data_IF_796810332324
#
_entry.id   IF_796810332324
#
_cell.length_a   1.000
_cell.length_b   1.000
_cell.length_c   1.000
_cell.angle_alpha   90.00
_cell.angle_beta   90.00
_cell.angle_gamma   90.00
#
_symmetry.space_group_name_H-M   'P 1'
#
loop_
_entity.id
_entity.type
_entity.pdbx_description
1 polymer ?
#
# COMPACT_ATOMS: atom_id res chain seq x y z
N UNK A 1 -18.01 12.61 -4.89
CA UNK A 1 -16.78 12.15 -5.13
C UNK A 1 -16.28 13.52 -4.12
N UNK A 2 -16.10 12.71 -3.15
CA UNK A 2 -15.31 14.13 -2.25
C UNK A 2 -13.87 14.25 -2.57
N UNK A 3 -13.20 15.10 -3.24
CA UNK A 3 -12.32 15.10 -3.10
C UNK A 3 -11.75 15.49 -1.76
N UNK A 4 -10.82 15.36 -0.98
CA UNK A 4 -10.08 15.10 -0.02
C UNK A 4 -9.37 16.53 0.14
N UNK A 5 -9.91 17.84 0.45
CA UNK A 5 -9.53 19.18 0.64
C UNK A 5 -8.59 19.22 1.86
N UNK A 6 -8.44 17.83 2.73
CA UNK A 6 -8.04 18.07 3.75
C UNK A 6 -6.40 16.93 3.76
N UNK A 7 -5.62 17.18 3.68
CA UNK A 7 -4.15 16.92 3.44
C UNK A 7 -3.91 16.27 4.76
N UNK A 8 -4.40 16.66 5.80
CA UNK A 8 -3.93 15.95 7.19
C UNK A 8 -5.00 14.83 7.84
N UNK A 9 -6.17 14.96 6.97
CA UNK A 9 -6.99 13.47 7.87
C UNK A 9 -6.44 12.27 7.24
N UNK A 10 -6.36 11.15 8.13
CA UNK A 10 -6.44 10.31 8.04
C UNK A 10 -7.69 9.41 7.93
N UNK A 11 -7.85 8.34 7.59
CA UNK A 11 -9.33 7.25 6.89
C UNK A 11 -9.02 5.90 6.61
N UNK A 12 -9.81 5.07 6.90
CA UNK A 12 -9.52 3.57 6.46
C UNK A 12 -10.69 3.83 5.40
N UNK A 13 -10.40 3.17 4.58
CA UNK A 13 -11.11 2.51 2.99
C UNK A 13 -11.65 1.51 2.71
N UNK A 14 -12.59 0.42 2.54
CA UNK A 14 -12.55 -0.91 2.19
C UNK A 14 -12.94 -1.10 0.77
N UNK A 15 -12.46 -1.78 -0.27
CA UNK A 15 -13.00 -1.90 -1.62
C UNK A 15 -12.48 -3.53 -1.88
N UNK A 16 -12.66 -3.98 -3.02
CA UNK A 16 -12.68 -5.64 -3.51
C UNK A 16 -11.61 -5.19 -4.83
N UNK A 17 -10.97 -6.26 -4.92
CA UNK A 17 -10.07 -6.57 -6.54
C UNK A 17 -10.72 -7.77 -6.72
N UNK A 18 -11.31 -7.98 -7.95
CA UNK A 18 -11.63 -8.98 -8.44
C UNK A 18 -11.47 -8.96 -10.26
N UNK A 19 -9.72 -9.92 -10.37
CA UNK A 19 -9.23 -9.83 -11.50
C UNK A 19 -10.31 -10.71 -12.39
N UNK A 20 -10.55 -10.39 -13.79
CA UNK A 20 -10.82 -11.50 -14.70
C UNK A 20 -10.00 -12.24 -15.12
N UNK A 21 -8.65 -12.22 -15.53
CA UNK A 21 -7.46 -12.64 -15.44
C UNK A 21 -6.18 -12.87 -14.49
N UNK A 22 -5.59 -14.11 -14.87
CA UNK A 22 -5.10 -13.91 -13.58
C UNK A 22 -3.58 -12.91 -14.08
N UNK A 23 -2.52 -12.55 -13.43
CA UNK A 23 -0.99 -11.38 -13.31
C UNK A 23 -0.56 -11.36 -14.87
N UNK A 24 -0.39 -12.88 -15.01
CA UNK A 24 0.97 -13.10 -16.24
C UNK A 24 -0.28 -12.85 -17.39
N UNK A 25 -1.47 -12.99 -17.42
CA UNK A 25 -2.43 -12.96 -18.43
C UNK A 25 -2.94 -11.14 -18.63
N UNK A 26 -2.49 -10.37 -18.00
CA UNK A 26 -3.05 -9.33 -17.59
C UNK A 26 -1.54 -7.98 -18.55
N UNK A 27 -2.73 -7.27 -19.26
CA UNK A 27 -1.85 -6.66 -20.38
C UNK A 27 -1.35 -5.64 -19.28
N UNK A 28 -0.56 -5.24 -18.43
CA UNK A 28 0.22 -4.42 -17.42
C UNK A 28 0.16 -3.19 -18.29
N UNK A 29 0.01 -1.43 -17.19
CA UNK A 29 0.45 -0.17 -17.69
C UNK A 29 2.39 -0.88 -17.96
N UNK A 30 2.84 0.09 -18.59
CA UNK A 30 4.40 -0.07 -18.95
C UNK A 30 5.02 0.68 -17.80
N UNK A 31 4.17 1.66 -16.58
CA UNK A 31 4.60 1.89 -15.23
C UNK A 31 4.58 0.67 -14.25
N UNK A 32 3.45 0.05 -14.39
CA UNK A 32 3.90 -1.63 -13.56
C UNK A 32 5.11 -2.74 -14.45
N UNK A 33 4.98 -2.34 -15.08
CA UNK A 33 6.22 -3.36 -15.61
C UNK A 33 7.40 -2.90 -15.38
N UNK A 34 7.80 -1.72 -15.20
CA UNK A 34 8.71 -1.14 -14.44
C UNK A 34 8.53 -1.08 -13.11
N UNK A 35 7.76 -1.50 -12.24
CA UNK A 35 8.12 -1.90 -11.16
C UNK A 35 8.29 -2.89 -10.43
N UNK A 36 7.69 -4.02 -12.21
CA UNK A 36 8.10 -5.73 -11.63
C UNK A 36 9.64 -5.41 -11.78
N UNK A 37 9.64 -4.93 -13.01
CA UNK A 37 11.67 -4.96 -13.43
C UNK A 37 12.91 -4.18 -12.96
N UNK A 38 12.43 -3.49 -12.16
CA UNK A 38 13.73 -2.55 -11.72
C UNK A 38 13.68 -2.82 -10.06
N UNK A 39 15.19 -3.38 -9.74
CA UNK A 39 15.16 -3.73 -8.73
C UNK A 39 14.88 -3.26 -6.77
N UNK A 40 14.24 -4.18 -6.28
CA UNK A 40 13.34 -3.70 -5.20
C UNK A 40 14.80 -3.51 -3.68
N UNK A 41 14.40 -2.87 -2.71
CA UNK A 41 15.33 -3.19 -1.86
C UNK A 41 15.28 -4.26 -1.15
N UNK A 42 14.75 -5.42 -1.61
CA UNK A 42 14.70 -6.56 -0.91
C UNK A 42 13.07 -7.09 -0.79
N UNK A 43 12.71 -8.09 -1.09
CA UNK A 43 11.75 -8.94 -0.72
C UNK A 43 10.99 -9.42 -1.78
N UNK A 44 9.85 -10.25 -1.35
CA UNK A 44 8.91 -11.63 -2.38
C UNK A 44 7.66 -10.65 -2.35
N UNK A 45 7.71 -9.79 -2.58
CA UNK A 45 6.02 -8.83 -2.56
C UNK A 45 5.66 -8.00 -4.21
N UNK A 46 6.79 -8.26 -5.21
CA UNK A 46 6.99 -7.48 -6.25
C UNK A 46 5.53 -7.43 -7.04
N UNK A 47 4.36 -9.01 -6.83
CA UNK A 47 3.35 -8.99 -7.25
C UNK A 47 2.19 -8.16 -6.78
N UNK A 48 2.38 -7.93 -5.62
CA UNK A 48 1.29 -7.51 -4.54
C UNK A 48 1.79 -5.27 -5.11
N UNK A 49 2.84 -5.14 -5.17
CA UNK A 49 3.63 -4.07 -5.64
C UNK A 49 2.70 -3.59 -7.22
N UNK A 50 3.08 -4.33 -8.14
CA UNK A 50 2.58 -4.25 -9.52
C UNK A 50 0.95 -4.32 -9.38
N UNK A 51 0.22 -4.65 -8.80
CA UNK A 51 -0.92 -4.87 -8.95
C UNK A 51 -1.57 -3.71 -7.97
N UNK A 52 -1.13 -3.37 -7.23
CA UNK A 52 -0.94 -2.47 -6.31
C UNK A 52 -1.28 -0.45 -7.33
N UNK A 53 -0.08 -1.26 -7.90
CA UNK A 53 -0.06 0.15 -8.66
C UNK A 53 -1.01 0.40 -10.22
N UNK A 54 -1.15 -0.80 -10.42
CA UNK A 54 -2.14 -0.97 -11.44
C UNK A 54 -3.59 -0.86 -11.24
N UNK A 55 -3.77 -1.04 -10.15
CA UNK A 55 -5.45 -0.79 -9.40
C UNK A 55 -5.32 0.89 -9.55
N UNK A 56 -3.82 1.39 -8.60
CA UNK A 56 -4.26 2.83 -8.68
C UNK A 56 -4.57 3.42 -9.67
N UNK A 57 -3.53 3.30 -10.76
CA UNK A 57 -3.85 3.77 -12.08
C UNK A 57 -5.32 3.68 -12.56
N UNK A 58 -5.59 2.49 -12.78
CA UNK A 58 -6.61 1.87 -13.55
C UNK A 58 -8.56 2.92 -12.87
N UNK A 59 -8.08 2.24 -11.74
CA UNK A 59 -9.29 3.34 -10.84
C UNK A 59 -9.55 4.47 -10.52
N UNK A 60 -8.15 5.33 -10.39
CA UNK A 60 -7.66 6.62 -9.67
C UNK A 60 -6.88 7.32 -10.51
N UNK A 61 -6.09 6.98 -12.01
CA UNK A 61 -5.85 7.56 -12.89
C UNK A 61 -4.26 8.11 -11.80
N UNK A 62 -4.11 7.22 -11.11
CA UNK A 62 -2.21 7.13 -10.51
C UNK A 62 -1.17 7.56 -11.59
N UNK A 63 -0.39 8.28 -11.73
CA UNK A 63 0.59 8.47 -12.43
C UNK A 63 1.59 8.28 -11.97
N UNK A 64 3.03 6.88 -12.11
CA UNK A 64 4.07 6.51 -11.29
C UNK A 64 5.23 7.85 -11.49
N UNK A 65 5.84 8.28 -10.44
CA UNK A 65 7.28 8.95 -10.06
C UNK A 65 8.13 8.32 -10.26
N UNK A 66 8.19 7.36 -9.12
CA UNK A 66 9.39 7.23 -8.66
C UNK A 66 9.01 5.58 -8.04
N UNK A 67 10.12 4.59 -8.50
CA UNK A 67 9.77 3.29 -7.84
C UNK A 67 10.91 3.56 -6.08
N UNK A 68 10.50 2.40 -5.21
CA UNK A 68 11.33 2.69 -3.81
C UNK A 68 13.03 2.64 -3.95
N UNK A 69 13.36 2.42 -5.15
CA UNK A 69 14.69 2.47 -5.16
C UNK A 69 15.03 3.81 -5.72
N UNK A 70 14.41 4.94 -6.04
CA UNK A 70 14.43 5.93 -6.95
C UNK A 70 14.11 7.16 -5.81
N UNK A 71 13.61 6.93 -4.59
CA UNK A 71 13.53 8.02 -3.61
C UNK A 71 14.56 8.27 -2.24
N UNK A 72 15.05 9.11 -2.56
CA UNK A 72 16.07 9.40 -1.65
C UNK A 72 15.76 9.46 0.08
N UNK A 73 16.69 9.12 0.51
CA UNK A 73 16.25 9.13 2.33
C UNK A 73 17.64 9.76 3.01
N UNK A 74 17.47 10.12 3.72
CA UNK A 74 18.38 10.70 4.53
C UNK A 74 18.29 10.82 6.10
N UNK A 75 18.17 10.30 7.25
CA UNK A 75 19.54 9.47 7.24
C UNK A 75 19.22 8.07 6.76
N UNK A 76 20.69 7.62 5.95
CA UNK A 76 20.30 5.91 5.25
C UNK A 76 19.73 4.75 6.37
N UNK A 77 19.21 3.93 5.73
CA UNK A 77 19.12 2.71 6.41
C UNK A 77 17.51 2.28 7.02
N UNK A 78 16.57 3.48 6.94
CA UNK A 78 15.37 3.57 7.70
C UNK A 78 14.38 2.79 6.54
N UNK A 79 13.04 2.89 7.21
CA UNK A 79 12.02 2.38 6.47
C UNK A 79 11.55 3.38 5.52
N UNK A 80 11.60 2.71 3.81
CA UNK A 80 10.91 3.44 2.78
C UNK A 80 9.46 2.69 2.42
N UNK A 81 9.34 3.84 1.08
CA UNK A 81 8.17 3.47 0.63
C UNK A 81 8.45 2.61 -0.79
N UNK A 82 7.03 2.27 -1.06
CA UNK A 82 7.18 0.89 -2.53
C UNK A 82 7.19 1.84 -3.61
N UNK A 83 6.70 2.86 -3.71
CA UNK A 83 6.27 3.52 -4.77
C UNK A 83 5.76 5.14 -4.08
N UNK A 84 6.10 5.96 -5.52
CA UNK A 84 5.32 7.27 -5.33
C UNK A 84 4.13 7.75 -6.49
N UNK A 85 3.38 8.36 -5.90
CA UNK A 85 2.91 8.58 -7.47
C UNK A 85 2.43 10.13 -7.44
N UNK A 86 1.77 10.42 -8.65
CA UNK A 86 0.42 11.53 -8.75
C UNK A 86 -0.57 11.02 -9.06
N UNK A 87 -1.33 11.55 -8.12
CA UNK A 87 -3.06 11.41 -8.16
C UNK A 87 -3.88 12.72 -7.64
N UNK A 88 -4.70 12.73 -8.54
CA UNK A 88 -5.53 14.42 -8.19
C UNK A 88 -4.67 15.38 -8.13
N UNK A 89 -3.56 15.60 -8.44
CA UNK A 89 -2.74 16.80 -8.76
C UNK A 89 -2.12 17.02 -7.64
N UNK A 90 -1.81 16.11 -6.20
CA UNK A 90 -1.26 15.60 -5.57
C UNK A 90 -0.08 14.70 -5.62
N UNK A 91 1.33 15.01 -4.91
CA UNK A 91 2.33 13.91 -4.83
C UNK A 91 1.89 12.70 -3.54
N UNK A 92 2.15 11.71 -4.07
CA UNK A 92 1.30 10.91 -2.41
C UNK A 92 3.14 9.58 -2.63
N UNK A 93 3.10 9.15 -1.55
CA UNK A 93 3.69 8.27 -0.94
C UNK A 93 2.93 7.26 -0.50
N UNK A 94 3.31 5.46 -1.47
CA UNK A 94 2.11 4.56 -1.27
C UNK A 94 3.27 3.70 -0.66
N UNK A 95 2.88 2.81 0.36
CA UNK A 95 3.39 1.57 0.94
C UNK A 95 2.55 0.46 1.08
N UNK A 96 2.67 -0.81 0.28
CA UNK A 96 1.84 -2.08 0.11
C UNK A 96 2.26 -3.17 1.55
N UNK A 97 1.05 -3.74 1.49
CA UNK A 97 1.15 -4.59 2.45
C UNK A 97 0.35 -5.96 1.86
N UNK A 98 0.63 -6.57 2.45
CA UNK A 98 -0.17 -8.39 2.87
C UNK A 98 -1.03 -8.88 3.89
N UNK A 99 -1.96 -8.65 4.36
CA UNK A 99 -2.98 -9.19 5.63
C UNK A 99 -2.95 -10.73 5.32
N UNK A 100 -2.21 -11.37 5.79
CA UNK A 100 -2.25 -12.73 5.89
C UNK A 100 -1.97 -13.76 6.99
N UNK A 101 -1.98 -14.82 7.41
CA UNK A 101 -1.49 -15.45 8.73
C UNK A 101 -0.93 -16.93 7.70
N UNK A 102 0.02 -17.80 7.91
CA UNK A 102 0.32 -19.02 7.50
C UNK A 102 0.16 -20.05 8.32
N UNK A 103 -0.28 -19.54 9.83
CA UNK A 103 -0.17 -20.47 10.58
C UNK A 103 -1.59 -20.92 11.45
N UNK A 104 -2.81 -20.14 10.60
CA UNK A 104 -3.50 -19.53 11.96
C UNK A 104 -4.97 -18.81 11.12
N UNK A 105 -5.83 -18.65 11.69
CA UNK A 105 -6.72 -17.30 11.62
C UNK A 105 -5.97 -16.08 11.81
N UNK A 106 -6.52 -15.23 11.46
CA UNK A 106 -5.76 -13.69 11.33
C UNK A 106 -6.34 -12.72 12.16
N UNK A 107 -5.54 -12.31 13.38
CA UNK A 107 -6.49 -11.93 14.73
C UNK A 107 -6.13 -10.33 14.81
N UNK A 108 -7.30 -10.09 15.59
CA UNK A 108 -7.50 -8.46 15.71
C UNK A 108 -6.04 -8.18 16.48
N UNK A 109 -5.20 -8.70 17.14
CA UNK A 109 -3.93 -8.24 17.71
C UNK A 109 -3.08 -8.69 16.72
N UNK A 110 -2.71 -9.64 15.67
CA UNK A 110 -1.91 -9.71 14.45
C UNK A 110 -2.13 -8.43 13.58
N UNK A 111 -3.75 -7.89 13.34
CA UNK A 111 -3.93 -6.75 12.52
C UNK A 111 -3.70 -5.13 13.28
N UNK A 112 -3.69 -4.91 14.25
CA UNK A 112 -3.17 -4.17 15.33
C UNK A 112 -1.41 -4.16 14.81
N UNK A 113 -1.05 -5.43 14.99
CA UNK A 113 0.49 -5.30 15.28
C UNK A 113 1.38 -4.62 13.87
N UNK A 114 0.19 -5.49 12.82
CA UNK A 114 0.62 -5.04 11.54
C UNK A 114 0.34 -3.78 11.06
N UNK A 115 -1.05 -3.30 11.30
CA UNK A 115 -0.91 -1.80 10.98
C UNK A 115 -0.35 -0.75 11.74
N UNK A 116 0.28 -1.52 13.06
CA UNK A 116 1.42 -0.07 14.05
C UNK A 116 2.54 -0.46 13.07
N UNK A 117 2.78 -1.63 12.59
CA UNK A 117 4.30 -1.65 11.97
C UNK A 117 4.48 -0.82 10.96
N UNK A 118 3.60 -1.34 9.98
CA UNK A 118 3.24 -0.43 8.52
C UNK A 118 3.27 1.24 9.03
N UNK A 119 2.47 1.61 9.65
CA UNK A 119 1.71 3.24 9.64
C UNK A 119 3.25 3.52 10.30
N UNK A 120 3.98 3.25 11.64
CA UNK A 120 4.98 3.91 11.93
C UNK A 120 6.28 3.84 11.18
N UNK A 121 6.75 2.75 10.02
CA UNK A 121 7.63 3.43 8.75
C UNK A 121 7.13 3.72 8.05
N UNK A 122 5.66 4.01 7.76
CA UNK A 122 5.55 5.23 6.43
C UNK A 122 5.62 6.40 7.36
N UNK A 123 5.62 6.87 8.78
CA UNK A 123 5.81 7.98 9.50
C UNK A 123 7.39 8.56 9.17
N UNK A 124 8.11 7.15 9.71
CA UNK A 124 9.28 7.46 8.94
C UNK A 124 10.22 7.39 8.24
N UNK A 125 9.58 6.90 7.26
CA UNK A 125 10.28 7.11 5.58
C UNK A 125 9.52 8.96 5.52
N UNK A 126 8.30 9.18 5.66
CA UNK A 126 8.07 10.32 5.65
C UNK A 126 8.97 11.46 6.25
N UNK A 127 9.28 11.42 7.30
CA UNK A 127 10.40 12.31 7.89
C UNK A 127 11.51 12.14 7.46
N UNK A 128 12.10 10.68 6.74
CA UNK A 128 13.78 10.69 5.90
C UNK A 128 13.78 10.56 4.53
N UNK A 129 12.35 11.26 3.79
CA UNK A 129 12.30 11.39 2.60
C UNK A 129 12.91 13.02 2.09
N UNK A 130 13.90 13.03 1.27
CA UNK A 130 14.10 14.24 0.58
C UNK A 130 13.43 15.04 -0.55
N UNK A 131 11.89 13.98 -0.12
CA UNK A 131 11.03 14.77 -1.02
C UNK A 131 9.54 15.22 0.10
N UNK A 132 8.90 16.17 -1.38
CA UNK A 132 7.77 16.26 -0.43
C UNK A 132 6.63 15.66 -0.74
N UNK A 133 5.72 14.68 0.05
CA UNK A 133 4.51 14.41 -0.42
C UNK A 133 3.68 14.75 0.19
N UNK A 134 2.58 15.37 -0.25
CA UNK A 134 1.53 15.86 0.17
C UNK A 134 0.26 14.89 1.49
N UNK A 135 0.26 13.29 0.91
CA UNK A 135 -0.26 12.13 1.25
C UNK A 135 0.57 11.01 1.26
N UNK A 136 -0.01 9.86 2.89
CA UNK A 136 0.37 8.74 2.29
C UNK A 136 -0.96 7.94 1.90
N UNK A 137 -0.37 6.58 1.31
CA UNK A 137 -1.33 5.65 1.39
C UNK A 137 -0.51 4.14 1.63
N UNK A 138 -1.37 3.72 2.80
CA UNK A 138 -1.36 2.00 3.20
C UNK A 138 -2.21 1.40 2.55
N UNK A 139 -1.33 0.63 1.42
CA UNK A 139 -2.32 -0.13 0.72
C UNK A 139 -2.12 -1.24 1.51
N UNK A 140 -3.59 -2.42 1.81
CA UNK A 140 -3.95 -3.37 2.73
C UNK A 140 -4.15 -4.05 1.51
N UNK A 141 -3.75 -5.74 1.25
CA UNK A 141 -4.20 -6.91 0.68
C UNK A 141 -4.89 -7.56 1.11
N UNK A 142 -6.02 -7.87 1.83
CA UNK A 142 -6.65 -8.64 2.33
C UNK A 142 -7.36 -10.32 1.58
N UNK A 143 -7.15 -11.13 2.20
CA UNK A 143 -7.49 -12.31 1.68
C UNK A 143 -9.12 -12.76 1.70
N UNK A 144 -9.74 -11.77 2.74
CA UNK A 144 -11.10 -12.19 2.62
C UNK A 144 -11.78 -11.22 3.24
N UNK A 145 -12.83 -10.91 3.08
CA UNK A 145 -13.75 -9.57 3.81
C UNK A 145 -13.85 -9.75 5.45
N UNK A 146 -13.81 -11.31 5.99
CA UNK A 146 -13.34 -11.45 7.67
C UNK A 146 -12.38 -10.57 7.82
N UNK A 147 -10.83 -10.81 7.12
CA UNK A 147 -9.69 -10.24 7.18
C UNK A 147 -9.69 -8.57 7.29
N UNK A 148 -10.47 -8.51 6.10
CA UNK A 148 -10.50 -6.97 5.83
C UNK A 148 -11.04 -6.36 7.33
N UNK A 149 -12.55 -6.83 7.47
CA UNK A 149 -12.91 -6.54 8.88
C UNK A 149 -12.22 -6.37 9.58
N UNK A 150 -11.46 -7.61 10.22
CA UNK A 150 -10.16 -7.47 11.44
C UNK A 150 -9.62 -5.91 11.29
N UNK A 151 -8.67 -5.95 10.20
CA UNK A 151 -8.10 -4.70 9.87
C UNK A 151 -8.86 -3.20 10.09
N UNK A 152 -10.09 -2.97 9.75
CA UNK A 152 -10.89 -2.19 9.83
C UNK A 152 -10.81 -1.86 11.33
N UNK A 153 -11.28 -3.10 12.20
CA UNK A 153 -11.38 -3.10 13.20
C UNK A 153 -10.24 -2.23 14.16
N UNK A 154 -9.14 -3.19 13.71
CA UNK A 154 -8.15 -3.36 14.26
C UNK A 154 -7.17 -1.39 14.28
N UNK A 155 -7.87 -0.85 13.09
CA UNK A 155 -7.38 1.21 12.76
C UNK A 155 -7.95 1.45 13.72
N UNK A 156 -9.10 1.25 14.25
CA UNK A 156 -10.19 1.96 15.41
C UNK A 156 -9.45 2.56 16.72
N UNK A 157 -8.42 1.37 17.25
CA UNK A 157 -7.73 1.26 18.39
C UNK A 157 -6.73 1.91 17.68
N UNK A 158 -5.63 2.40 16.88
CA UNK A 158 -4.74 2.88 16.25
C UNK A 158 -4.71 3.90 16.85
N UNK A 159 -3.44 4.81 17.52
CA UNK A 159 -3.18 6.21 17.83
C UNK A 159 -3.04 7.05 16.83
N UNK A 160 -3.55 8.44 16.83
CA UNK A 160 -3.95 9.37 16.11
C UNK A 160 -2.42 9.52 15.21
N UNK A 161 -1.75 9.92 16.17
CA UNK A 161 -0.15 10.12 15.81
C UNK A 161 0.80 9.15 14.39
N UNK A 162 0.08 8.12 14.82
CA UNK A 162 0.51 6.44 14.22
C UNK A 162 -0.12 6.86 12.90
N UNK A 163 -1.45 7.14 12.83
CA UNK A 163 -2.39 7.54 11.41
C UNK A 163 -1.71 8.53 11.16
N UNK A 164 -1.40 9.60 11.45
CA UNK A 164 -1.30 11.04 11.29
C UNK A 164 -1.85 11.46 9.95
N UNK A 165 -1.40 11.70 8.46
CA UNK A 165 -1.94 11.75 7.49
C UNK A 165 -2.24 10.94 6.14
N UNK A 166 -2.37 9.51 6.80
CA UNK A 166 -1.88 8.04 5.93
C UNK A 166 -3.37 7.40 5.81
N UNK A 167 -4.10 7.36 4.36
CA UNK A 167 -4.80 6.66 4.23
C UNK A 167 -4.79 4.83 4.16
N UNK A 168 -5.12 4.83 5.05
CA UNK A 168 -5.48 2.92 4.66
C UNK A 168 -6.71 2.42 3.92
N UNK A 169 -5.94 1.85 2.59
CA UNK A 169 -6.81 1.36 1.67
C UNK A 169 -6.75 0.14 1.90
N UNK A 170 -7.97 -0.57 2.84
CA UNK A 170 -8.03 -2.36 2.47
C UNK A 170 -8.59 -2.69 1.25
N UNK A 171 -7.86 -3.34 0.58
CA UNK A 171 -8.56 -4.54 -0.72
C UNK A 171 -8.55 -5.97 -0.70
N UNK A 172 -10.09 -6.62 -0.49
CA UNK A 172 -10.38 -8.01 -0.52
C UNK A 172 -10.10 -8.43 -2.04
N UNK A 173 -8.87 -8.90 -1.70
CA UNK A 173 -8.72 -9.56 -2.91
C UNK A 173 -9.31 -11.56 -3.54
N UNK A 174 -9.95 -11.38 -4.06
CA UNK A 174 -10.85 -12.23 -4.56
C UNK A 174 -10.10 -12.98 -6.03
N UNK A 175 -9.87 -14.64 -5.91
CA UNK A 175 -8.90 -15.22 -7.10
C UNK A 175 -7.64 -14.58 -7.83
N UNK A 176 -7.01 -13.38 -6.88
CA UNK A 176 -5.40 -13.11 -7.11
C UNK A 176 -4.73 -13.64 -5.81
N UNK A 177 -4.40 -15.05 -5.95
CA UNK A 177 -3.26 -15.67 -4.88
C UNK A 177 -2.17 -15.60 -5.22
N UNK A 178 -1.78 -15.15 -6.69
CA UNK A 178 -0.25 -14.49 -6.73
C UNK A 178 0.26 -13.54 -5.79
N UNK A 179 -0.94 -12.65 -5.45
CA UNK A 179 -0.59 -11.61 -4.60
C UNK A 179 0.12 -12.05 -3.08
N UNK A 180 -0.73 -12.88 -2.52
CA UNK A 180 -0.33 -13.17 -1.47
C UNK A 180 1.00 -14.48 -1.17
N UNK A 181 1.56 -14.90 -2.71
CA UNK A 181 2.79 -15.90 -2.96
C UNK A 181 4.07 -15.00 -2.07
N UNK A 182 5.03 -15.70 -1.71
CA UNK A 182 6.42 -15.46 -1.53
C UNK A 182 7.35 -15.72 -2.89
N UNK A 183 6.85 -15.31 -3.94
CA UNK A 183 7.44 -15.65 -5.29
C UNK A 183 8.73 -14.42 -5.07
#
# INVERSE_FOLDING_TARGET
>A
MTIVRDNKAHGVFQCEFRPMLQMDKMALSEQAIKIRDVPNAGGNSVVSEVLSYEMMKSCFGATLLKTEMEVEYFPEGGSITDYTCSMFGSTLGVSVTRAMNFRGEFTHEDAIRLLNKKLKGILQSSNNTMETWAKQILHVWATSNHVANVLIRAYDVIDEHVKSNTVVLVTVAHQAEEIFANK
#
